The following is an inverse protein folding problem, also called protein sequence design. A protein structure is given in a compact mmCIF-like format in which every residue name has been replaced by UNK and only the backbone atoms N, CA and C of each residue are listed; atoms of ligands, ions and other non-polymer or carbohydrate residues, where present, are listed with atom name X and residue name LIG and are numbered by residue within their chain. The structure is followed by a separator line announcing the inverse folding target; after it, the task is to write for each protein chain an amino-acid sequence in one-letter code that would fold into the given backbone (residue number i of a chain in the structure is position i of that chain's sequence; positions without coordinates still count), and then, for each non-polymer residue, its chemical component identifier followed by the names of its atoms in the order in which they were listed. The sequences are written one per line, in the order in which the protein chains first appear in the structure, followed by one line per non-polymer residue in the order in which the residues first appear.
data_IF_439409935151
#
_entry.id   IF_439409935151
#
_cell.length_a   1.000
_cell.length_b   1.000
_cell.length_c   1.000
_cell.angle_alpha   90.00
_cell.angle_beta   90.00
_cell.angle_gamma   90.00
#
_symmetry.space_group_name_H-M   'P 1'
#
loop_
_entity.id
_entity.type
_entity.pdbx_description
1 polymer ?
#
# COMPACT_ATOMS: atom_id res chain seq x y z
N UNK A 1 23.31 -39.19 11.35
CA UNK A 1 22.37 -38.91 10.36
C UNK A 1 20.72 -38.08 10.95
N UNK A 2 21.38 -36.93 11.24
CA UNK A 2 20.32 -35.86 11.81
C UNK A 2 19.49 -35.72 10.71
N UNK A 3 18.21 -35.79 10.97
CA UNK A 3 16.98 -34.86 10.08
C UNK A 3 16.81 -33.50 10.17
N UNK A 4 17.11 -33.05 9.07
CA UNK A 4 17.26 -31.20 8.97
C UNK A 4 15.78 -31.04 9.22
N UNK A 5 15.11 -30.95 10.22
CA UNK A 5 14.24 -30.53 10.89
C UNK A 5 14.15 -29.18 9.36
N UNK A 6 12.59 -29.01 8.47
CA UNK A 6 12.78 -28.08 8.01
C UNK A 6 11.65 -26.39 8.14
N UNK A 7 12.81 -25.25 8.19
CA UNK A 7 12.08 -23.88 9.12
C UNK A 7 10.66 -24.10 8.45
N UNK A 8 10.07 -24.67 7.09
CA UNK A 8 8.91 -24.48 7.52
C UNK A 8 7.70 -25.10 7.98
N UNK A 9 8.67 -26.50 9.03
CA UNK A 9 7.70 -26.89 9.73
C UNK A 9 7.50 -26.23 11.22
N UNK A 10 8.11 -24.84 11.44
CA UNK A 10 8.24 -24.22 12.61
C UNK A 10 7.49 -22.70 12.28
N UNK A 11 6.91 -22.56 11.08
CA UNK A 11 6.20 -21.05 10.59
C UNK A 11 5.03 -21.08 11.29
N UNK A 12 4.12 -20.23 12.10
CA UNK A 12 2.80 -20.19 12.34
C UNK A 12 2.03 -20.01 11.40
N UNK A 13 0.99 -21.39 11.41
CA UNK A 13 0.45 -21.35 10.27
C UNK A 13 -1.21 -20.90 10.89
N UNK A 14 -1.68 -19.55 9.90
CA UNK A 14 -2.85 -18.87 9.68
C UNK A 14 -4.13 -19.41 9.16
N UNK A 15 -5.37 -19.10 9.37
CA UNK A 15 -6.58 -19.42 8.78
C UNK A 15 -6.45 -18.45 7.52
N UNK A 16 -7.05 -19.09 6.51
CA UNK A 16 -7.40 -18.07 5.23
C UNK A 16 -8.12 -16.30 6.04
N UNK A 17 -9.23 -16.70 6.64
CA UNK A 17 -9.53 -15.45 6.88
C UNK A 17 -8.33 -14.44 7.68
N UNK A 18 -7.51 -14.86 8.99
CA UNK A 18 -6.76 -14.28 8.92
C UNK A 18 -5.42 -13.61 8.19
N UNK A 19 -5.15 -14.63 7.17
CA UNK A 19 -4.35 -14.15 6.21
C UNK A 19 -5.04 -12.87 5.59
N UNK A 20 -6.53 -13.40 4.99
CA UNK A 20 -7.30 -12.17 4.16
C UNK A 20 -6.99 -10.41 5.25
N UNK A 21 -7.10 -11.00 6.16
CA UNK A 21 -6.99 -9.49 7.24
C UNK A 21 -5.69 -8.82 7.59
N UNK A 22 -4.95 -9.84 7.63
CA UNK A 22 -3.36 -9.34 7.40
C UNK A 22 -3.20 -8.94 6.07
N UNK A 23 -3.39 -9.32 5.30
CA UNK A 23 -3.28 -8.62 3.53
C UNK A 23 -3.85 -7.41 3.90
N UNK A 24 -4.75 -7.03 3.88
CA UNK A 24 -5.97 -6.30 3.57
C UNK A 24 -5.59 -5.21 4.45
N UNK A 25 -5.06 -5.26 5.54
CA UNK A 25 -4.76 -4.51 6.73
C UNK A 25 -3.38 -3.84 6.17
N UNK A 26 -2.54 -4.69 5.57
CA UNK A 26 -0.95 -4.30 4.97
C UNK A 26 -1.26 -3.25 4.19
N UNK A 27 -2.35 -3.88 3.06
CA UNK A 27 -2.34 -3.30 2.14
C UNK A 27 -3.43 -1.79 2.18
N UNK A 28 -3.48 -1.26 3.15
CA UNK A 28 -4.26 0.39 4.35
C UNK A 28 -6.36 -0.21 3.60
N UNK A 29 -6.30 -1.50 3.08
CA UNK A 29 -7.37 -1.39 3.10
C UNK A 29 -9.00 -1.80 4.01
N UNK A 30 -8.31 -1.87 5.49
CA UNK A 30 -8.93 -1.67 6.43
C UNK A 30 -8.79 -0.52 7.22
N UNK A 31 -8.33 0.27 6.64
CA UNK A 31 -8.15 1.71 7.35
C UNK A 31 -9.95 2.66 7.10
N UNK A 32 -9.57 3.72 7.90
CA UNK A 32 -11.01 4.69 7.54
C UNK A 32 -10.56 5.06 6.17
N UNK A 33 -11.82 4.95 5.33
CA UNK A 33 -12.04 5.33 3.99
C UNK A 33 -12.32 6.91 4.00
N UNK A 34 -13.02 7.27 5.02
CA UNK A 34 -12.96 8.62 5.32
C UNK A 34 -11.72 10.08 5.73
N UNK A 35 -10.39 9.10 5.75
CA UNK A 35 -9.53 9.60 6.05
C UNK A 35 -8.65 10.45 5.38
N UNK A 36 -9.00 11.55 5.45
CA UNK A 36 -8.22 13.00 3.79
C UNK A 36 -6.98 12.62 3.30
N UNK A 37 -7.21 12.34 2.36
CA UNK A 37 -5.74 13.06 1.29
C UNK A 37 -5.25 13.93 1.51
N UNK A 38 -4.47 14.25 2.46
CA UNK A 38 -3.32 15.14 3.07
C UNK A 38 -1.59 14.98 2.40
N UNK A 39 -0.84 15.63 2.48
CA UNK A 39 0.43 15.08 2.30
C UNK A 39 1.11 14.55 2.72
N UNK A 40 1.33 14.48 4.42
CA UNK A 40 1.41 13.78 5.69
C UNK A 40 0.76 12.01 5.42
N UNK A 41 -0.51 12.05 5.15
CA UNK A 41 -1.18 10.97 5.32
C UNK A 41 -0.85 9.88 3.87
N UNK A 42 -0.72 10.66 3.05
CA UNK A 42 -0.39 10.39 1.67
C UNK A 42 0.90 9.65 1.44
N UNK A 43 1.69 10.28 2.13
CA UNK A 43 3.57 9.97 2.19
C UNK A 43 3.25 8.63 3.34
N UNK A 44 2.39 8.70 4.07
CA UNK A 44 2.64 7.37 5.01
C UNK A 44 1.86 6.73 4.27
N UNK A 45 0.92 6.48 3.86
CA UNK A 45 0.21 5.36 3.09
C UNK A 45 1.28 5.33 1.90
N UNK A 46 1.99 5.47 1.59
CA UNK A 46 2.70 5.21 0.59
C UNK A 46 3.71 3.98 0.90
N UNK A 47 4.77 5.09 2.33
CA UNK A 47 5.36 4.28 3.16
C UNK A 47 5.07 3.20 3.91
N UNK A 48 3.71 2.98 4.20
CA UNK A 48 3.57 1.79 4.46
C UNK A 48 2.87 0.41 3.04
N UNK A 49 2.77 1.07 2.34
CA UNK A 49 2.53 0.32 1.17
C UNK A 49 3.94 -0.55 0.78
N UNK A 50 5.27 0.28 1.40
CA UNK A 50 6.47 0.22 1.38
C UNK A 50 6.61 0.77 -0.98
N UNK A 51 5.87 0.36 -1.84
CA UNK A 51 6.00 1.48 -2.64
C UNK A 51 5.35 1.87 -3.77
N UNK A 52 4.68 2.39 -4.89
CA UNK A 52 3.40 2.47 -5.54
C UNK A 52 3.99 2.50 -7.29
N UNK A 53 3.97 1.72 -7.88
CA UNK A 53 4.12 1.62 -8.93
C UNK A 53 3.61 2.47 -10.04
N UNK A 54 4.07 3.81 -10.42
CA UNK A 54 3.51 4.27 -11.30
C UNK A 54 3.83 3.52 -12.79
N UNK A 55 2.34 3.89 -13.23
CA UNK A 55 1.74 3.28 -14.67
C UNK A 55 1.62 4.36 -15.26
N UNK A 56 1.91 4.31 -17.07
CA UNK A 56 1.61 5.10 -18.08
C UNK A 56 0.13 4.98 -18.63
N UNK A 57 0.04 4.05 -18.60
CA UNK A 57 -1.78 3.54 -19.30
C UNK A 57 -2.79 4.25 -18.76
N UNK A 58 -3.00 5.15 -19.48
CA UNK A 58 -4.48 6.14 -19.30
C UNK A 58 -5.79 5.42 -19.86
N UNK A 59 -6.61 4.70 -19.84
CA UNK A 59 -8.22 3.96 -19.99
C UNK A 59 -9.11 4.74 -19.55
N UNK A 60 -8.85 4.54 -18.45
CA UNK A 60 -9.80 5.56 -17.91
C UNK A 60 -9.07 5.88 -16.08
N UNK A 61 -8.12 5.81 -15.69
CA UNK A 61 -7.29 6.62 -14.94
C UNK A 61 -6.40 5.21 -14.59
N UNK A 62 -4.99 6.32 -14.28
CA UNK A 62 -3.51 5.68 -14.26
C UNK A 62 -3.59 4.41 -12.91
N UNK A 63 -3.45 3.60 -12.66
CA UNK A 63 -3.88 2.27 -11.97
C UNK A 63 -2.95 2.52 -10.47
N UNK A 64 -1.92 3.44 -10.39
CA UNK A 64 -1.66 4.02 -9.24
C UNK A 64 -2.04 5.21 -8.75
N UNK A 65 -3.26 6.14 -9.15
CA UNK A 65 -3.79 6.85 -8.96
C UNK A 65 -5.45 6.48 -8.38
N UNK A 66 -5.67 5.09 -8.97
CA UNK A 66 -6.83 4.39 -8.61
C UNK A 66 -6.32 3.86 -7.55
N UNK A 67 -5.03 3.43 -6.95
CA UNK A 67 -4.82 2.77 -5.51
C UNK A 67 -4.70 3.93 -4.65
N UNK A 68 -4.84 4.97 -4.88
CA UNK A 68 -4.30 5.91 -3.91
C UNK A 68 -5.44 6.78 -4.01
N UNK A 69 -6.66 6.74 -4.43
CA UNK A 69 -7.88 7.20 -4.62
C UNK A 69 -9.37 6.69 -3.61
N UNK A 70 -8.39 4.69 -3.65
CA UNK A 70 -9.51 4.33 -2.86
C UNK A 70 -9.21 3.63 -1.28
N UNK A 71 -7.66 4.54 -1.12
CA UNK A 71 -7.64 4.56 0.42
C UNK A 71 -7.85 5.72 1.41
N UNK A 72 -7.79 7.33 0.39
CA UNK A 72 -7.62 8.33 0.78
C UNK A 72 -8.60 9.33 0.33
N UNK A 73 -9.71 9.59 0.70
CA UNK A 73 -10.93 10.73 0.29
C UNK A 73 -10.54 12.37 0.07
N UNK A 74 -10.78 12.57 -1.57
CA UNK A 74 -10.65 13.41 -1.57
C UNK A 74 -9.03 13.67 -2.54
N UNK A 75 -7.89 12.22 -2.87
CA UNK A 75 -7.22 11.71 -3.23
C UNK A 75 -7.05 12.66 -4.98
N UNK A 76 -5.93 13.57 -5.23
CA UNK A 76 -6.01 13.95 -6.50
C UNK A 76 -4.82 13.43 -7.35
N UNK A 77 -4.19 13.58 -8.49
CA UNK A 77 -2.49 13.07 -8.67
C UNK A 77 -1.64 14.18 -8.47
N UNK A 78 -2.05 15.24 -8.25
CA UNK A 78 -0.92 16.58 -8.41
C UNK A 78 -0.54 16.46 -6.82
N UNK A 79 -1.06 15.28 -5.97
CA UNK A 79 -0.86 15.37 -4.44
C UNK A 79 0.65 14.34 -4.37
N UNK A 80 0.25 13.59 -5.46
CA UNK A 80 1.57 12.16 -5.73
C UNK A 80 2.44 13.55 -6.51
N UNK A 81 2.48 14.43 -7.53
CA UNK A 81 3.50 14.65 -8.19
C UNK A 81 4.05 15.89 -7.02
N UNK A 82 3.14 16.12 -6.03
CA UNK A 82 3.82 17.25 -5.21
C UNK A 82 5.15 16.47 -4.47
N UNK A 83 5.04 15.23 -3.91
CA UNK A 83 5.16 14.71 -2.98
C UNK A 83 6.92 13.82 -3.96
N UNK A 84 6.79 13.71 -5.34
CA UNK A 84 7.80 13.53 -6.01
C UNK A 84 8.84 14.67 -6.59
N UNK A 85 8.04 15.14 -7.31
CA UNK A 85 9.21 16.82 -8.04
C UNK A 85 9.44 17.95 -7.00
N UNK A 86 8.10 17.96 -5.78
CA UNK A 86 8.49 19.46 -4.87
C UNK A 86 9.77 19.00 -3.75
N UNK A 87 9.09 18.10 -2.80
CA UNK A 87 9.42 17.47 -2.08
C UNK A 87 10.59 16.88 -1.85
N UNK A 88 10.49 15.81 -2.89
CA UNK A 88 11.51 14.45 -2.84
C UNK A 88 11.78 13.47 -2.31
N UNK A 89 10.56 13.42 -0.99
CA UNK A 89 10.61 12.92 0.18
C UNK A 89 10.30 11.48 -0.22
N UNK A 90 9.57 11.33 -1.26
CA UNK A 90 9.91 9.79 -2.20
C UNK A 90 11.23 9.62 -2.95
N UNK A 91 12.22 8.84 -2.88
CA UNK A 91 13.60 8.74 -3.13
C UNK A 91 14.54 10.12 -2.45
#
# INVERSE_FOLDING_TARGET
MHPSSSVADSLPLISAPAARRLFLGAQGLLDDPGRRATAASLQKLIEALGFVQVDTINVVARAHDLTLFSRLDGYRPEQLRKLLEDKRSLF
#
